data_IF_196890537916
#
_entry.id   IF_196890537916
#
_cell.length_a   1.000
_cell.length_b   1.000
_cell.length_c   1.000
_cell.angle_alpha   90.00
_cell.angle_beta   90.00
_cell.angle_gamma   90.00
#
_symmetry.space_group_name_H-M   'P 1'
#
loop_
_entity.id
_entity.type
_entity.pdbx_description
1 polymer ?
#
# COMPACT_ATOMS: atom_id res chain seq x y z
N UNK A 1 -22.05 0.71 -83.37
CA UNK A 1 -21.08 1.78 -82.80
C UNK A 1 -21.48 2.19 -81.68
N UNK A 2 -23.21 2.31 -81.98
CA UNK A 2 -24.05 2.66 -80.65
C UNK A 2 -24.01 1.67 -79.18
N UNK A 3 -24.30 0.39 -79.60
CA UNK A 3 -24.28 -0.44 -78.90
C UNK A 3 -23.28 -1.45 -77.69
N UNK A 4 -21.88 -0.84 -78.42
CA UNK A 4 -20.55 -1.21 -78.23
C UNK A 4 -20.69 0.25 -76.71
N UNK A 5 -20.65 1.36 -77.22
CA UNK A 5 -20.79 2.57 -76.38
C UNK A 5 -21.29 2.66 -75.26
N UNK A 6 -22.69 1.88 -75.14
CA UNK A 6 -24.02 1.43 -74.25
C UNK A 6 -23.17 0.47 -73.11
N UNK A 7 -22.79 -0.70 -73.52
CA UNK A 7 -21.89 -1.51 -72.74
C UNK A 7 -20.95 -0.90 -71.63
N UNK A 8 -20.13 -0.34 -72.54
CA UNK A 8 -18.66 0.51 -71.54
C UNK A 8 -19.49 1.62 -70.43
N UNK A 9 -20.31 2.58 -70.95
CA UNK A 9 -21.12 2.97 -69.72
C UNK A 9 -22.39 2.41 -69.06
N UNK A 10 -22.77 1.17 -69.07
CA UNK A 10 -23.59 0.52 -68.19
C UNK A 10 -22.41 -0.09 -67.34
N UNK A 11 -21.27 -0.81 -67.67
CA UNK A 11 -20.17 -1.68 -67.13
C UNK A 11 -19.31 -0.76 -65.93
N UNK A 12 -19.27 0.96 -66.46
CA UNK A 12 -18.65 1.74 -65.14
C UNK A 12 -19.55 2.25 -64.60
N UNK A 13 -20.62 2.77 -64.89
CA UNK A 13 -21.94 2.78 -63.81
C UNK A 13 -21.96 1.51 -62.32
N UNK A 14 -22.18 0.46 -62.97
CA UNK A 14 -22.12 -0.71 -62.47
C UNK A 14 -20.64 -0.96 -61.48
N UNK A 15 -20.04 -0.66 -62.04
CA UNK A 15 -18.42 -1.24 -61.26
C UNK A 15 -18.15 0.14 -59.87
N UNK A 16 -18.60 1.25 -60.27
CA UNK A 16 -19.00 2.69 -59.61
C UNK A 16 -20.05 2.71 -58.60
N UNK A 17 -20.93 1.61 -58.78
CA UNK A 17 -22.03 1.40 -57.73
C UNK A 17 -21.64 0.14 -56.50
N UNK A 18 -20.62 -0.88 -57.16
CA UNK A 18 -20.04 -1.68 -55.97
C UNK A 18 -19.08 -1.58 -55.30
N UNK A 19 -18.52 -0.62 -55.84
CA UNK A 19 -17.24 0.17 -55.29
C UNK A 19 -17.30 1.32 -53.53
N UNK A 20 -18.93 1.83 -54.66
CA UNK A 20 -19.59 2.74 -52.93
C UNK A 20 -19.95 1.72 -51.96
N UNK A 21 -20.92 0.60 -52.52
CA UNK A 21 -21.66 0.01 -51.53
C UNK A 21 -20.29 -1.02 -50.41
N UNK A 22 -19.29 -1.42 -51.27
CA UNK A 22 -18.43 -2.18 -50.42
C UNK A 22 -17.39 -1.55 -49.88
N UNK A 23 -17.32 0.11 -49.96
CA UNK A 23 -17.12 1.24 -48.47
C UNK A 23 -18.13 1.32 -47.78
N UNK A 24 -19.19 1.43 -47.62
CA UNK A 24 -20.35 1.59 -47.18
C UNK A 24 -20.82 0.03 -45.96
N UNK A 25 -19.93 -0.64 -46.34
CA UNK A 25 -20.39 -1.88 -45.49
C UNK A 25 -19.27 -2.26 -44.78
N UNK A 26 -18.32 -1.57 -44.62
CA UNK A 26 -17.08 -1.56 -43.45
C UNK A 26 -17.43 -0.86 -42.28
N UNK A 27 -17.77 -1.21 -41.10
CA UNK A 27 -18.12 -1.08 -39.85
C UNK A 27 -17.26 -1.22 -39.02
N UNK A 28 -16.25 -0.40 -38.29
CA UNK A 28 -15.33 -0.51 -37.21
C UNK A 28 -15.72 -0.08 -35.90
N UNK A 29 -15.65 -0.93 -35.19
CA UNK A 29 -15.48 -1.10 -33.58
C UNK A 29 -14.54 -0.66 -33.22
N UNK A 30 -14.71 0.22 -31.99
CA UNK A 30 -13.20 0.43 -31.37
C UNK A 30 -13.97 0.11 -29.91
N UNK A 31 -13.05 -0.28 -29.15
CA UNK A 31 -13.16 -0.44 -27.93
C UNK A 31 -12.06 1.07 -27.48
N UNK A 32 -12.54 2.02 -26.76
CA UNK A 32 -11.48 2.56 -26.06
C UNK A 32 -11.95 2.61 -24.59
N UNK A 33 -10.68 2.32 -23.74
CA UNK A 33 -10.58 2.23 -22.04
C UNK A 33 -9.57 3.14 -21.21
N UNK A 34 -9.99 3.68 -20.35
CA UNK A 34 -8.73 4.48 -19.44
C UNK A 34 -9.18 3.62 -17.99
N UNK A 35 -7.89 2.88 -17.91
CA UNK A 35 -7.37 2.21 -16.77
C UNK A 35 -6.54 3.01 -15.80
N UNK A 36 -7.36 3.78 -14.33
CA UNK A 36 -6.85 4.16 -13.41
C UNK A 36 -5.58 3.03 -12.37
N UNK A 37 -5.14 3.45 -11.72
CA UNK A 37 -4.51 2.43 -10.91
C UNK A 37 -4.86 3.32 -9.49
N UNK A 38 -5.28 2.51 -8.22
CA UNK A 38 -4.86 2.96 -7.39
C UNK A 38 -4.12 3.77 -6.42
N UNK A 39 -3.81 3.45 -5.11
CA UNK A 39 -2.75 3.70 -3.91
C UNK A 39 -2.79 3.22 -3.36
N UNK A 40 -1.12 2.80 -2.63
CA UNK A 40 -0.67 3.01 -0.98
C UNK A 40 -1.02 4.41 0.15
N UNK A 41 -1.42 4.04 1.04
CA UNK A 41 -1.49 5.31 2.10
C UNK A 41 -1.57 4.83 3.16
N UNK A 42 -0.32 4.45 4.09
CA UNK A 42 -0.69 4.07 5.35
C UNK A 42 -0.37 4.50 5.93
N UNK A 43 -0.76 5.00 7.15
CA UNK A 43 -0.68 6.28 8.10
C UNK A 43 -1.57 5.58 9.81
N UNK A 44 -0.50 6.07 10.46
CA UNK A 44 -0.71 5.47 12.11
C UNK A 44 -2.21 6.96 12.58
N UNK A 45 -3.14 6.15 12.94
CA UNK A 45 -3.98 7.14 13.53
C UNK A 45 -4.26 7.22 14.74
N UNK A 46 -3.79 6.23 15.64
CA UNK A 46 -3.83 6.31 17.17
C UNK A 46 -2.69 5.46 17.88
N UNK A 47 -2.22 6.33 18.75
CA UNK A 47 -1.04 5.34 19.46
C UNK A 47 -1.58 5.90 21.38
N UNK A 48 -1.28 5.12 21.87
CA UNK A 48 -1.39 5.08 23.30
C UNK A 48 -0.30 4.21 24.04
N UNK A 49 0.46 4.75 25.54
CA UNK A 49 0.86 3.77 26.27
C UNK A 49 0.21 3.12 27.16
N UNK A 50 -0.07 2.01 27.21
CA UNK A 50 -1.08 0.72 28.49
C UNK A 50 -0.14 1.27 29.45
N UNK A 51 1.19 1.15 29.73
CA UNK A 51 1.64 1.61 31.15
C UNK A 51 2.45 2.68 31.42
N UNK A 52 3.83 2.22 30.99
CA UNK A 52 4.69 3.25 31.74
C UNK A 52 5.47 4.26 30.02
N UNK A 53 5.61 5.01 29.75
CA UNK A 53 6.02 6.29 29.12
C UNK A 53 5.17 6.71 28.44
N UNK A 54 5.68 7.88 27.20
CA UNK A 54 4.65 8.57 26.35
C UNK A 54 5.14 8.06 25.25
N UNK A 55 4.21 8.07 23.98
CA UNK A 55 3.91 8.01 22.96
C UNK A 55 2.98 8.80 22.14
N UNK A 56 3.62 9.33 21.21
CA UNK A 56 2.93 10.41 19.71
C UNK A 56 3.38 9.91 18.54
N UNK A 57 1.95 10.29 17.55
CA UNK A 57 2.61 10.03 16.39
C UNK A 57 2.79 11.63 16.20
N UNK A 58 4.00 11.00 15.19
CA UNK A 58 4.94 12.17 14.63
C UNK A 58 5.19 12.34 13.09
N UNK A 59 5.56 13.17 11.97
CA UNK A 59 5.92 13.04 10.85
C UNK A 59 4.63 12.56 10.01
N UNK A 60 3.88 13.38 10.37
CA UNK A 60 2.09 13.39 9.70
C UNK A 60 1.63 12.07 9.72
N UNK A 61 1.41 11.04 11.11
CA UNK A 61 0.96 9.85 10.91
C UNK A 61 2.06 8.79 10.63
N UNK A 62 3.37 8.89 10.23
CA UNK A 62 4.57 7.99 9.37
C UNK A 62 5.18 7.47 10.36
N UNK A 63 5.43 7.94 11.64
CA UNK A 63 6.12 7.46 12.62
C UNK A 63 5.58 7.49 14.12
N UNK A 64 5.89 7.13 14.79
CA UNK A 64 5.45 7.26 16.25
C UNK A 64 6.54 7.15 17.04
N UNK A 65 7.03 8.10 17.90
CA UNK A 65 7.73 8.76 18.91
C UNK A 65 7.54 8.34 20.55
N UNK A 66 8.28 7.22 20.94
CA UNK A 66 7.86 6.98 22.18
C UNK A 66 9.17 7.32 23.00
N UNK A 67 8.92 8.10 24.24
CA UNK A 67 9.80 8.67 25.21
C UNK A 67 9.63 7.59 26.65
N UNK A 68 10.51 7.40 27.59
CA UNK A 68 10.56 6.79 28.81
C UNK A 68 11.44 6.95 29.62
N UNK A 69 10.85 7.69 30.75
CA UNK A 69 11.74 8.18 32.00
C UNK A 69 12.19 6.98 32.78
N UNK A 70 12.71 7.11 33.87
CA UNK A 70 13.08 6.28 34.77
C UNK A 70 12.67 4.74 34.35
N UNK A 71 13.05 3.90 33.47
CA UNK A 71 12.11 2.89 33.20
C UNK A 71 13.57 1.68 33.94
N UNK A 72 13.63 1.23 34.61
CA UNK A 72 14.42 0.03 35.60
C UNK A 72 14.41 -1.41 34.79
N UNK A 73 15.55 -2.19 34.72
CA UNK A 73 15.93 -3.35 34.49
C UNK A 73 14.75 -4.20 35.03
N UNK A 74 14.25 -4.62 34.06
CA UNK A 74 12.94 -5.94 34.28
C UNK A 74 11.88 -5.20 33.84
N UNK A 75 11.88 -3.93 33.61
CA UNK A 75 10.46 -3.06 33.20
C UNK A 75 9.88 -3.70 31.90
N UNK A 76 8.82 -4.21 31.84
CA UNK A 76 8.28 -4.21 30.56
C UNK A 76 7.13 -2.99 30.21
N UNK A 77 7.22 -2.66 29.31
CA UNK A 77 6.48 -1.01 28.87
C UNK A 77 5.54 -1.64 27.66
N UNK A 78 4.58 -1.44 27.82
CA UNK A 78 3.41 -1.88 26.35
C UNK A 78 2.82 -0.92 26.08
N UNK A 79 2.98 -0.30 24.42
CA UNK A 79 2.45 0.46 23.52
C UNK A 79 1.52 0.14 22.60
N UNK A 80 0.56 0.59 22.45
CA UNK A 80 -0.48 0.29 21.56
C UNK A 80 -1.10 1.66 20.43
N UNK A 81 -0.93 0.85 19.10
CA UNK A 81 -1.47 1.73 18.26
C UNK A 81 -2.30 1.16 16.99
N UNK A 82 -3.16 2.18 16.14
CA UNK A 82 -3.24 1.66 15.36
C UNK A 82 -2.54 2.23 13.86
N UNK A 83 -2.99 1.45 12.99
CA UNK A 83 -2.59 1.79 11.36
C UNK A 83 -3.97 1.69 11.07
N UNK A 84 -3.87 2.77 9.23
CA UNK A 84 -4.99 2.56 8.53
C UNK A 84 -4.04 2.58 7.37
N UNK A 85 -5.00 2.23 6.12
CA UNK A 85 -4.68 2.35 4.89
C UNK A 85 -5.69 3.47 4.24
N UNK A 86 -5.84 4.31 4.11
CA UNK A 86 -6.10 5.32 3.72
C UNK A 86 -6.20 5.09 1.79
N UNK A 87 -5.37 4.43 1.44
CA UNK A 87 -4.99 4.43 -0.03
C UNK A 87 -6.39 3.36 -0.28
N UNK A 88 -6.74 3.22 -1.83
CA UNK A 88 -7.42 2.19 -2.44
C UNK A 88 -7.03 0.54 -2.63
N UNK A 89 -5.90 0.49 -2.39
CA UNK A 89 -5.77 -1.18 -2.75
C UNK A 89 -4.95 -1.10 -1.48
N UNK A 90 -5.13 -2.56 -1.41
CA UNK A 90 -4.98 -3.40 -0.15
C UNK A 90 -2.89 -3.52 -0.23
N UNK A 91 -2.80 -3.62 1.07
CA UNK A 91 -1.15 -3.69 1.37
C UNK A 91 -1.06 -5.12 2.09
N UNK A 92 0.00 -5.48 2.09
CA UNK A 92 0.07 -6.40 3.54
C UNK A 92 1.75 -5.85 4.04
N UNK A 93 1.92 -6.03 5.47
CA UNK A 93 2.92 -5.18 6.32
C UNK A 93 3.48 -6.67 6.95
N UNK A 94 4.64 -6.45 7.47
CA UNK A 94 5.57 -6.78 8.56
C UNK A 94 6.37 -6.10 9.03
N UNK A 95 6.42 -6.67 10.78
CA UNK A 95 7.74 -5.37 11.34
C UNK A 95 9.02 -6.24 11.60
N UNK A 96 9.95 -5.12 11.68
CA UNK A 96 11.41 -5.12 11.47
C UNK A 96 11.58 -4.83 12.53
N UNK A 97 13.28 -5.13 13.27
CA UNK A 97 13.43 -4.08 14.37
C UNK A 97 14.87 -3.60 13.15
N UNK A 98 15.16 -2.86 13.10
CA UNK A 98 16.12 -2.48 12.29
C UNK A 98 17.74 -2.09 13.01
N UNK A 99 17.05 -1.30 14.67
CA UNK A 99 18.43 -1.16 15.79
C UNK A 99 17.29 -1.40 16.72
N UNK A 100 18.44 -1.61 18.16
CA UNK A 100 18.20 -1.97 19.21
C UNK A 100 19.27 -1.87 19.96
N UNK A 101 19.42 -1.31 20.82
CA UNK A 101 20.99 -1.36 21.78
C UNK A 101 20.50 -2.18 22.75
N UNK A 102 21.83 -3.22 22.97
CA UNK A 102 22.03 -4.50 23.63
C UNK A 102 21.04 -3.94 24.67
N UNK A 103 21.07 -3.32 26.00
CA UNK A 103 20.21 -3.08 27.20
C UNK A 103 18.54 -2.92 26.71
N UNK A 104 18.02 -3.37 25.11
CA UNK A 104 16.77 -3.80 25.04
C UNK A 104 16.20 -4.92 24.36
N UNK A 105 14.75 -5.35 24.80
CA UNK A 105 14.36 -6.54 23.98
C UNK A 105 12.84 -5.53 23.23
N UNK A 106 13.06 -5.32 22.31
CA UNK A 106 11.82 -4.74 21.55
C UNK A 106 10.94 -5.76 20.70
N UNK A 107 9.92 -6.16 20.91
CA UNK A 107 9.19 -6.33 19.73
C UNK A 107 8.12 -5.68 19.40
N UNK A 108 7.19 -6.66 18.29
CA UNK A 108 5.91 -5.66 17.35
C UNK A 108 5.13 -7.23 17.47
N UNK A 109 3.19 -6.71 17.90
CA UNK A 109 2.91 -7.82 17.61
C UNK A 109 1.37 -6.95 16.39
N UNK A 110 0.87 -7.66 15.56
CA UNK A 110 1.43 -8.83 14.85
C UNK A 110 2.53 -8.34 13.93
N UNK A 111 3.51 -9.31 13.82
CA UNK A 111 4.63 -9.16 13.07
C UNK A 111 4.07 -9.11 11.70
N UNK A 112 3.32 -9.65 11.31
CA UNK A 112 2.83 -9.63 9.63
C UNK A 112 1.52 -9.47 9.72
N UNK A 113 0.75 -8.85 8.33
CA UNK A 113 -0.93 -9.27 8.16
C UNK A 113 -0.93 -8.07 6.91
N UNK A 114 -2.74 -8.02 6.56
CA UNK A 114 -3.12 -8.02 5.20
C UNK A 114 -3.97 -6.73 5.62
N UNK A 115 -3.70 -5.17 5.02
CA UNK A 115 -4.79 -4.36 5.50
C UNK A 115 -5.47 -4.14 4.10
N UNK A 116 -6.77 -3.66 4.04
CA UNK A 116 -7.77 -3.51 2.95
C UNK A 116 -7.66 -2.03 2.43
N UNK A 117 -7.71 -1.60 1.21
CA UNK A 117 -8.27 -0.22 0.67
C UNK A 117 -9.37 0.29 1.50
N UNK A 118 -9.29 1.94 1.16
CA UNK A 118 -10.37 2.51 1.61
C UNK A 118 -10.64 2.61 2.96
N UNK A 119 -9.31 3.00 3.67
CA UNK A 119 -9.69 2.97 5.16
C UNK A 119 -9.79 2.31 6.20
N UNK A 120 -9.23 0.85 5.86
CA UNK A 120 -9.05 -0.11 6.50
C UNK A 120 -8.56 -0.70 7.62
N UNK A 121 -8.29 -0.97 8.92
CA UNK A 121 -7.33 -0.15 9.61
C UNK A 121 -6.92 -2.11 10.55
N UNK A 122 -6.03 -1.61 11.36
CA UNK A 122 -5.80 -2.66 12.51
C UNK A 122 -4.64 -2.45 13.33
N UNK A 123 -5.40 -2.87 14.51
CA UNK A 123 -4.52 -2.75 15.29
C UNK A 123 -3.13 -3.55 15.94
N UNK A 124 -2.17 -2.72 16.63
CA UNK A 124 -0.51 -3.76 16.92
C UNK A 124 -0.72 -3.01 17.92
N UNK A 125 0.90 -4.27 18.86
CA UNK A 125 1.40 -3.48 20.08
C UNK A 125 2.57 -3.39 20.01
N UNK A 126 3.00 -2.91 20.32
CA UNK A 126 5.09 -2.85 20.57
C UNK A 126 5.23 -3.31 22.45
N UNK A 127 5.78 -3.89 22.80
CA UNK A 127 6.84 -4.13 23.52
C UNK A 127 8.30 -3.74 23.35
N UNK A 128 8.34 -3.02 24.58
CA UNK A 128 9.78 -2.98 24.94
C UNK A 128 10.18 -3.30 26.86
N UNK A 129 11.43 -4.25 26.76
CA UNK A 129 11.70 -4.54 27.62
C UNK A 129 12.91 -3.91 28.06
N UNK A 130 13.69 -3.73 29.22
CA UNK A 130 14.51 -3.29 29.79
C UNK A 130 15.01 -4.69 30.38
N UNK A 131 16.18 -4.63 29.10
CA UNK A 131 17.10 -6.37 29.86
C UNK A 131 17.57 -5.80 31.84
N UNK A 132 17.58 -7.11 32.14
CA UNK A 132 18.40 -7.08 33.76
C UNK A 132 19.70 -7.43 33.66
N UNK A 133 20.05 -7.72 32.37
CA UNK A 133 21.84 -8.43 32.70
C UNK A 133 22.73 -7.71 31.44
N UNK A 134 21.75 -6.50 31.04
CA UNK A 134 22.70 -5.41 29.69
C UNK A 134 22.29 -4.22 30.26
N UNK A 135 21.04 -3.83 30.91
CA UNK A 135 20.83 -2.86 31.05
C UNK A 135 21.86 -1.97 32.25
N UNK A 136 22.28 -0.56 32.37
CA UNK A 136 23.20 -0.02 33.04
C UNK A 136 22.77 1.44 33.15
N UNK A 137 22.84 2.01 34.22
CA UNK A 137 22.48 2.93 35.18
C UNK A 137 22.40 4.45 34.64
N UNK A 138 21.76 5.15 34.78
CA UNK A 138 21.36 6.63 33.79
C UNK A 138 22.19 6.46 32.90
N UNK A 139 21.83 5.34 31.57
CA UNK A 139 22.26 5.29 30.30
C UNK A 139 20.91 5.47 29.42
N UNK A 140 20.83 6.11 28.48
CA UNK A 140 19.96 5.99 27.43
C UNK A 140 19.86 4.93 26.39
N UNK A 141 18.84 4.32 26.21
CA UNK A 141 18.83 3.62 25.08
C UNK A 141 17.84 3.57 23.78
N UNK A 142 18.20 3.61 22.40
CA UNK A 142 17.53 3.61 21.42
C UNK A 142 16.87 2.60 20.91
N UNK A 143 16.08 2.35 20.19
CA UNK A 143 15.42 1.45 19.19
C UNK A 143 14.60 1.85 17.60
N UNK A 144 14.84 0.94 17.12
CA UNK A 144 14.09 1.79 15.82
C UNK A 144 13.12 0.20 15.22
N UNK A 145 11.82 0.36 15.36
CA UNK A 145 11.12 -0.70 14.83
C UNK A 145 10.76 0.00 13.53
N UNK A 146 10.08 -0.58 13.00
CA UNK A 146 9.79 -0.60 11.59
C UNK A 146 8.70 -1.30 10.90
N UNK A 147 7.32 -0.90 10.60
CA UNK A 147 6.45 -1.46 9.93
C UNK A 147 6.55 -1.17 8.09
N UNK A 148 7.18 -2.61 7.81
CA UNK A 148 7.36 -2.45 6.37
C UNK A 148 5.97 -2.60 5.53
N UNK A 149 5.59 -1.82 4.20
CA UNK A 149 4.30 -1.94 3.62
C UNK A 149 4.55 -2.21 2.25
N UNK A 150 4.10 -3.41 1.65
CA UNK A 150 3.97 -3.28 -0.08
C UNK A 150 2.67 -3.86 -0.43
N UNK A 151 2.56 -3.40 -1.56
CA UNK A 151 1.01 -3.52 -2.06
C UNK A 151 0.91 -4.70 -2.19
N UNK A 152 -0.40 -5.59 -1.81
CA UNK A 152 -0.60 -6.74 -1.42
C UNK A 152 -1.15 -7.64 -3.06
N UNK A 153 -0.11 -8.42 -3.98
CA UNK A 153 -0.23 -8.63 -4.83
C UNK A 153 -1.46 -10.05 -5.38
N UNK A 154 -1.47 -11.12 -4.28
CA UNK A 154 -2.46 -11.70 -4.15
C UNK A 154 -2.21 -12.87 -4.86
N UNK A 155 -1.13 -13.15 -5.32
CA UNK A 155 -0.46 -14.56 -5.41
C UNK A 155 -0.11 -15.22 -4.76
N UNK A 156 -0.32 -16.15 -4.28
CA UNK A 156 0.62 -17.48 -3.42
C UNK A 156 1.50 -17.77 -4.01
N UNK A 157 2.99 -17.77 -3.43
CA UNK A 157 4.04 -17.82 -3.94
C UNK A 157 4.05 -19.47 -3.96
#
# INVERSE_FOLDING_TARGET
MAVTASIWIALTIALGIIGAAAAAWQDRLGIEGVVSTGEIDPVFTSVMAVSQGEASIVNNGKAISIFVEDACPGNVMTFEYTVQNRGSVPLEFYTRIENSDPGLLVTGTPDQGILGGNGDSAAGKVFVQVEEDEAEELTTYNFDLELFFQQWSGTPR
#
